data_IF_799409248289
#
_entry.id   IF_799409248289
#
_cell.length_a   1.000
_cell.length_b   1.000
_cell.length_c   1.000
_cell.angle_alpha   90.00
_cell.angle_beta   90.00
_cell.angle_gamma   90.00
#
_symmetry.space_group_name_H-M   'P 1'
#
loop_
_entity.id
_entity.type
_entity.pdbx_description
1 polymer ?
#
# COMPACT_ATOMS: atom_id res chain seq x y z
N UNK A 1 14.60 34.85 30.10
CA UNK A 1 13.32 33.98 29.29
C UNK A 1 13.56 33.51 27.97
N UNK A 2 14.46 34.52 27.39
CA UNK A 2 14.28 34.30 25.77
C UNK A 2 15.12 32.36 25.26
N UNK A 3 16.47 32.38 25.98
CA UNK A 3 17.29 30.95 25.75
C UNK A 3 16.42 29.66 26.05
N UNK A 4 15.21 29.65 27.01
CA UNK A 4 14.34 28.99 27.19
C UNK A 4 13.44 29.04 25.77
N UNK A 5 12.72 29.81 25.99
CA UNK A 5 11.75 30.03 24.71
C UNK A 5 12.47 29.38 23.31
N UNK A 6 13.91 30.09 23.04
CA UNK A 6 14.26 29.27 21.96
C UNK A 6 14.31 28.00 21.51
N UNK A 7 14.99 27.41 22.65
CA UNK A 7 15.24 25.53 22.67
C UNK A 7 14.06 25.03 22.65
N UNK A 8 12.63 25.59 23.17
CA UNK A 8 11.49 24.75 22.66
C UNK A 8 10.80 25.07 21.49
N UNK A 9 11.21 26.29 21.23
CA UNK A 9 10.79 26.71 19.20
C UNK A 9 12.19 25.34 18.28
N UNK A 10 13.01 25.53 18.94
CA UNK A 10 14.00 24.66 17.56
C UNK A 10 13.73 23.28 18.17
N UNK A 11 13.13 22.46 19.17
CA UNK A 11 12.29 21.22 19.17
C UNK A 11 11.31 21.12 19.05
N UNK A 12 10.42 22.02 18.76
CA UNK A 12 9.04 21.77 17.74
C UNK A 12 8.94 21.55 16.16
N UNK A 13 10.35 22.55 15.70
CA UNK A 13 10.35 22.67 14.20
C UNK A 13 11.21 21.27 14.17
N UNK A 14 12.16 20.65 15.02
CA UNK A 14 13.21 19.21 14.67
C UNK A 14 11.87 17.84 15.05
N UNK A 15 10.93 17.93 15.70
CA UNK A 15 9.60 16.61 15.86
C UNK A 15 9.34 17.26 13.89
N UNK A 16 8.81 18.33 14.04
CA UNK A 16 7.41 18.38 12.91
C UNK A 16 8.46 18.32 11.45
N UNK A 17 9.81 18.01 11.79
CA UNK A 17 10.70 18.01 10.50
C UNK A 17 10.94 16.01 10.43
N UNK A 18 11.21 15.54 11.84
CA UNK A 18 11.10 14.44 11.81
C UNK A 18 9.71 13.54 11.14
N UNK A 19 8.91 14.00 11.61
CA UNK A 19 7.33 13.74 10.95
C UNK A 19 7.01 13.72 10.03
N UNK A 20 7.72 15.15 8.95
CA UNK A 20 7.68 15.47 7.77
C UNK A 20 8.66 13.85 7.04
N UNK A 21 9.89 14.05 7.12
CA UNK A 21 10.93 12.90 6.89
C UNK A 21 9.79 11.61 6.86
N UNK A 22 9.32 11.53 7.65
CA UNK A 22 8.99 9.79 8.01
C UNK A 22 8.05 9.72 7.28
N UNK A 23 7.50 11.27 6.37
CA UNK A 23 5.95 9.82 5.50
C UNK A 23 7.15 10.61 4.33
N UNK A 24 8.10 11.50 3.85
CA UNK A 24 8.52 11.52 2.73
C UNK A 24 9.11 10.22 2.41
N UNK A 25 10.17 9.95 3.57
CA UNK A 25 10.97 8.75 3.29
C UNK A 25 10.17 7.74 2.20
N UNK A 26 10.86 7.17 0.92
CA UNK A 26 10.06 5.91 0.72
C UNK A 26 10.00 4.77 1.53
N UNK A 27 8.98 4.06 1.23
CA UNK A 27 8.77 2.78 1.85
C UNK A 27 9.10 1.55 1.11
N UNK A 28 9.05 0.26 1.64
CA UNK A 28 8.84 -0.84 1.28
C UNK A 28 7.92 -1.38 1.60
N UNK A 29 6.75 -1.41 1.46
CA UNK A 29 5.10 -2.50 2.50
C UNK A 29 5.29 -3.32 2.90
N UNK A 30 6.17 -3.98 1.36
CA UNK A 30 6.19 -5.46 1.42
C UNK A 30 7.57 -5.58 0.93
N UNK A 31 8.95 -6.69 1.48
CA UNK A 31 9.93 -6.98 1.23
C UNK A 31 9.35 -7.99 0.07
N UNK A 32 10.49 -8.48 -0.88
CA UNK A 32 10.26 -9.08 -2.06
C UNK A 32 9.98 -10.19 -1.88
N UNK A 33 9.78 -11.06 -2.52
CA UNK A 33 9.02 -12.58 -1.81
C UNK A 33 8.17 -13.17 -0.75
N UNK A 34 8.11 -11.79 0.08
CA UNK A 34 7.33 -11.89 1.14
C UNK A 34 5.62 -12.46 0.80
N UNK A 35 5.18 -12.46 -0.35
CA UNK A 35 3.90 -12.61 -0.50
C UNK A 35 3.41 -13.93 -0.88
N UNK A 36 2.57 -14.99 0.57
CA UNK A 36 2.73 -15.94 0.77
C UNK A 36 1.27 -16.34 0.18
N UNK A 37 -0.01 -15.22 0.05
CA UNK A 37 -0.86 -15.98 -0.49
C UNK A 37 -1.02 -14.52 -1.25
N UNK A 38 -2.28 -14.23 -2.20
CA UNK A 38 -2.62 -12.83 -3.21
C UNK A 38 -3.97 -13.97 -3.47
N UNK A 39 -5.07 -12.74 -3.52
CA UNK A 39 -5.92 -12.82 -4.40
C UNK A 39 -6.60 -11.28 -4.48
N UNK A 40 -7.10 -11.75 -5.93
CA UNK A 40 -7.92 -10.34 -6.95
C UNK A 40 -9.16 -10.15 -6.42
N UNK A 41 -9.98 -9.50 -6.12
CA UNK A 41 -11.22 -9.19 -5.88
C UNK A 41 -11.20 -7.89 -6.73
N UNK A 42 -12.72 -8.22 -7.88
CA UNK A 42 -13.36 -7.72 -8.64
C UNK A 42 -14.62 -8.09 -8.76
N UNK A 43 -15.40 -6.88 -8.28
CA UNK A 43 -17.11 -6.70 -8.51
C UNK A 43 -17.69 -7.93 -7.74
N UNK A 44 -17.72 -8.95 -8.21
CA UNK A 44 -18.43 -10.55 -8.19
C UNK A 44 -17.02 -11.42 -8.13
N UNK A 45 -16.00 -11.13 -8.45
CA UNK A 45 -15.11 -11.87 -8.68
C UNK A 45 -14.33 -12.18 -8.39
N UNK A 46 -13.60 -13.52 -7.71
CA UNK A 46 -12.61 -13.58 -6.82
C UNK A 46 -11.38 -14.46 -7.32
N UNK A 47 -10.79 -14.47 -7.35
CA UNK A 47 -8.66 -15.35 -8.35
C UNK A 47 -7.86 -15.40 -7.49
N UNK A 48 -8.08 -16.16 -6.78
CA UNK A 48 -6.81 -16.77 -5.81
C UNK A 48 -5.34 -17.11 -6.96
N UNK A 49 -4.66 -16.09 -6.75
CA UNK A 49 -2.95 -16.47 -7.48
C UNK A 49 -2.48 -17.82 -7.13
N UNK A 50 -2.04 -18.05 -8.13
CA UNK A 50 -1.45 -19.94 -7.97
C UNK A 50 -0.43 -19.80 -8.68
N UNK A 51 0.87 -20.65 -8.26
CA UNK A 51 1.86 -21.06 -9.19
C UNK A 51 2.12 -19.80 -9.61
N UNK A 52 2.67 -19.85 -10.80
CA UNK A 52 3.41 -18.75 -12.06
C UNK A 52 2.58 -17.22 -11.79
N UNK A 53 1.37 -16.92 -11.53
CA UNK A 53 1.02 -15.54 -11.06
C UNK A 53 1.16 -15.30 -9.41
N UNK A 54 1.52 -15.97 -8.38
CA UNK A 54 1.66 -15.90 -6.80
C UNK A 54 3.45 -15.11 -7.26
N UNK A 55 4.19 -15.84 -8.09
CA UNK A 55 5.26 -15.49 -8.54
C UNK A 55 5.47 -14.25 -9.20
N UNK A 56 4.80 -14.46 -10.63
CA UNK A 56 4.38 -13.07 -11.04
C UNK A 56 4.18 -11.48 -10.08
N UNK A 57 3.47 -11.60 -9.35
CA UNK A 57 2.77 -10.98 -8.05
C UNK A 57 4.12 -10.36 -7.60
N UNK A 58 4.58 -11.36 -6.44
CA UNK A 58 6.08 -10.85 -6.24
C UNK A 58 6.83 -10.27 -6.41
N UNK A 59 7.50 -10.48 -7.94
CA UNK A 59 8.36 -9.75 -8.70
C UNK A 59 7.78 -8.21 -8.91
N UNK A 60 6.93 -7.91 -9.09
CA UNK A 60 6.37 -7.12 -9.36
C UNK A 60 6.31 -5.63 -8.20
N UNK A 61 6.01 -6.34 -7.35
CA UNK A 61 6.15 -6.13 -5.66
C UNK A 61 7.44 -5.46 -5.06
N UNK A 62 8.11 -5.93 -5.72
CA UNK A 62 9.80 -6.20 -5.31
C UNK A 62 9.77 -4.68 -6.05
N UNK A 63 9.39 -4.11 -7.05
CA UNK A 63 9.64 -3.16 -7.84
C UNK A 63 9.05 -1.67 -7.14
N UNK A 64 8.19 -1.92 -6.40
CA UNK A 64 6.85 -1.07 -5.66
C UNK A 64 7.87 -0.35 -5.01
N UNK A 65 7.50 0.97 -4.89
CA UNK A 65 7.97 1.99 -3.68
C UNK A 65 6.37 2.11 -3.14
N UNK A 66 6.69 3.17 -2.07
CA UNK A 66 5.16 3.72 -1.33
C UNK A 66 6.16 4.92 -0.72
N UNK A 67 5.15 5.65 -0.25
CA UNK A 67 4.67 6.72 0.73
C UNK A 67 4.08 7.11 1.69
N UNK A 68 4.56 6.55 2.85
CA UNK A 68 3.19 7.09 3.54
C UNK A 68 2.61 7.93 3.67
N UNK A 69 0.68 8.11 3.83
CA UNK A 69 0.20 8.58 4.06
C UNK A 69 -0.89 8.29 5.26
N UNK A 70 -1.63 9.34 5.52
CA UNK A 70 -2.98 9.32 6.31
C UNK A 70 -3.94 8.42 5.20
N UNK A 71 -5.21 7.53 5.79
CA UNK A 71 -6.54 7.19 4.66
C UNK A 71 -6.94 8.70 3.95
N UNK A 72 -6.87 8.24 2.58
CA UNK A 72 -7.54 9.48 1.57
C UNK A 72 -8.76 9.60 1.51
N UNK A 73 -9.09 11.05 2.04
CA UNK A 73 -10.47 11.61 1.98
C UNK A 73 -11.50 10.64 0.76
N UNK A 74 -11.26 10.35 -0.25
CA UNK A 74 -11.95 10.21 -1.37
C UNK A 74 -11.59 8.41 -1.45
N UNK A 75 -11.25 7.55 -0.77
CA UNK A 75 -11.17 6.19 -0.89
C UNK A 75 -13.12 5.78 -0.36
N UNK A 76 -13.22 5.45 -1.66
CA UNK A 76 -14.88 4.70 -1.94
C UNK A 76 -14.24 3.64 -2.09
N UNK A 77 -14.71 2.47 -1.22
CA UNK A 77 -14.82 0.63 -1.04
C UNK A 77 -15.92 0.72 -2.13
N UNK A 78 -16.04 0.85 -3.36
CA UNK A 78 -16.95 0.71 -4.82
C UNK A 78 -17.23 -0.51 -4.46
N UNK A 79 -17.88 -1.56 -4.86
CA UNK A 79 -17.87 -2.84 -4.81
C UNK A 79 -16.96 -3.10 -6.41
N UNK A 80 -17.27 -1.75 -8.02
CA UNK A 80 -16.68 -2.11 -8.53
C UNK A 80 -14.89 -1.20 -8.76
N UNK A 81 -14.35 -1.65 -7.51
CA UNK A 81 -12.90 -1.18 -7.03
C UNK A 81 -12.44 -2.58 -7.05
N UNK A 82 -11.12 -1.99 -8.06
CA UNK A 82 -10.40 -3.47 -8.41
C UNK A 82 -9.78 -3.49 -6.71
N UNK A 83 -9.56 -4.80 -5.80
CA UNK A 83 -8.99 -4.54 -4.83
C UNK A 83 -8.20 -5.67 -5.45
N UNK A 84 -6.86 -5.59 -4.23
CA UNK A 84 -6.27 -6.95 -4.08
C UNK A 84 -5.89 -7.03 -2.12
N UNK A 85 -6.30 -8.16 -2.01
CA UNK A 85 -5.85 -8.87 -1.05
C UNK A 85 -4.45 -9.61 -0.69
N UNK A 86 -3.63 -9.23 0.24
CA UNK A 86 -1.84 -9.83 0.53
C UNK A 86 -1.90 -10.18 1.62
N UNK A 87 -1.55 -11.26 1.48
CA UNK A 87 -0.81 -12.32 3.35
C UNK A 87 0.58 -12.38 2.74
N UNK A 88 1.17 -11.50 4.19
CA UNK A 88 2.72 -11.71 4.00
C UNK A 88 3.12 -12.64 5.54
N UNK A 89 4.08 -12.45 5.92
CA UNK A 89 4.45 -12.99 6.85
C UNK A 89 4.26 -12.19 8.15
N UNK A 90 4.04 -10.74 7.96
CA UNK A 90 3.61 -9.44 8.96
C UNK A 90 1.92 -9.48 9.22
N UNK A 91 0.91 -10.21 8.27
CA UNK A 91 0.07 -9.97 7.95
C UNK A 91 -0.68 -10.19 6.81
N UNK A 92 -1.87 -9.61 6.64
CA UNK A 92 -2.83 -9.34 6.02
C UNK A 92 -3.17 -7.57 5.69
N UNK A 93 -2.83 -7.49 4.29
CA UNK A 93 -2.34 -6.74 3.75
C UNK A 93 -3.41 -5.76 2.27
N UNK A 94 -4.28 -4.96 2.44
CA UNK A 94 -4.95 -4.51 1.54
C UNK A 94 -4.75 -3.75 0.47
N UNK A 95 -5.37 -4.02 -0.70
CA UNK A 95 -4.41 -2.64 -1.87
C UNK A 95 -6.05 -2.43 -2.92
N UNK A 96 -6.18 -0.85 -2.63
CA UNK A 96 -7.01 -0.44 -3.43
C UNK A 96 -6.71 0.57 -4.53
N UNK A 97 -7.24 -0.14 -5.84
CA UNK A 97 -6.99 0.57 -7.04
C UNK A 97 -8.06 1.44 -7.59
N UNK A 98 -7.94 2.82 -7.24
CA UNK A 98 -8.65 3.91 -7.29
C UNK A 98 -7.81 4.72 -8.66
N UNK A 99 -8.08 6.03 -8.76
CA UNK A 99 -7.10 7.56 -9.75
C UNK A 99 -5.71 6.54 -9.12
N UNK A 100 -5.44 6.26 -7.79
CA UNK A 100 -4.18 5.93 -7.39
C UNK A 100 -4.26 4.97 -6.47
N UNK A 101 -3.08 3.99 -6.57
CA UNK A 101 -3.08 2.72 -5.56
C UNK A 101 -2.65 3.12 -4.58
N UNK A 102 -3.30 2.28 -3.62
CA UNK A 102 -3.34 2.58 -1.47
C UNK A 102 -3.24 1.04 -1.36
N UNK A 103 -2.24 1.51 -0.33
CA UNK A 103 -1.62 -0.32 0.12
C UNK A 103 -2.47 0.30 2.04
N UNK A 104 -2.94 -0.82 2.61
CA UNK A 104 -3.19 -0.51 4.25
C UNK A 104 -2.93 -1.74 5.06
N UNK A 105 -2.99 -1.90 6.07
CA UNK A 105 -2.78 -2.96 6.70
C UNK A 105 -4.00 -3.38 7.89
N UNK A 106 -4.47 -4.82 7.83
CA UNK A 106 -5.69 -4.56 8.84
C UNK A 106 -4.91 -4.61 10.05
N UNK A 107 -3.88 -4.73 10.50
CA UNK A 107 -3.11 -4.41 11.82
C UNK A 107 -2.83 -3.03 12.19
N UNK A 108 -3.00 -2.32 11.34
CA UNK A 108 -3.54 -0.97 11.52
C UNK A 108 -3.44 0.00 10.22
N UNK A 109 -4.50 0.15 10.07
CA UNK A 109 -5.57 1.08 9.23
C UNK A 109 -5.21 2.58 9.40
N UNK A 110 -4.23 3.14 10.50
CA UNK A 110 -3.74 4.55 10.41
C UNK A 110 -3.00 5.02 9.58
N UNK A 111 -1.87 4.18 9.09
CA UNK A 111 -0.76 4.48 8.33
C UNK A 111 -1.28 3.38 7.19
N UNK A 112 -1.32 4.55 5.80
CA UNK A 112 -1.53 3.93 4.44
C UNK A 112 -0.12 4.02 3.66
N UNK A 113 -0.23 3.22 2.31
CA UNK A 113 0.86 3.45 1.48
C UNK A 113 0.20 3.86 0.65
N UNK A 114 0.44 4.66 0.18
CA UNK A 114 -0.03 5.31 -1.45
C UNK A 114 1.65 4.96 -2.25
N UNK A 115 0.80 3.77 -3.47
CA UNK A 115 1.86 2.84 -4.03
C UNK A 115 2.17 3.60 -5.29
N UNK A 116 3.49 4.20 -5.50
CA UNK A 116 4.45 4.59 -6.34
C UNK A 116 4.67 3.87 -7.71
N UNK A 117 4.55 3.96 -8.93
CA UNK A 117 5.29 3.02 -9.88
C UNK A 117 3.90 1.69 -9.95
N UNK A 118 2.39 1.70 -9.70
CA UNK A 118 1.54 0.95 -8.93
C UNK A 118 1.03 0.39 -10.68
N UNK A 119 1.60 1.27 -11.64
CA UNK A 119 0.95 0.89 -13.01
C UNK A 119 0.81 -0.91 -13.37
N UNK A 120 2.38 -1.29 -13.42
CA UNK A 120 2.46 -2.42 -13.52
C UNK A 120 2.13 -3.64 -13.22
N UNK A 121 1.43 -3.35 -11.82
CA UNK A 121 1.11 -3.84 -11.20
C UNK A 121 -0.60 -3.80 -11.39
N UNK A 122 -1.37 -3.11 -11.32
CA UNK A 122 -2.89 -2.64 -11.94
C UNK A 122 -3.13 -3.19 -13.25
N UNK A 123 -2.22 -2.88 -14.26
CA UNK A 123 -2.46 -3.90 -15.47
C UNK A 123 -1.85 -5.66 -15.60
N UNK A 124 -0.95 -6.02 -14.77
CA UNK A 124 -0.88 -6.87 -13.78
C UNK A 124 -2.18 -7.43 -13.49
N UNK A 125 -3.58 -6.89 -12.70
CA UNK A 125 -4.24 -7.32 -12.02
C UNK A 125 -5.38 -7.37 -12.94
N UNK A 126 -5.39 -6.08 -13.81
CA UNK A 126 -6.53 -6.12 -14.83
C UNK A 126 -6.26 -6.99 -16.14
N UNK A 127 -5.20 -7.73 -16.03
CA UNK A 127 -5.60 -8.56 -17.36
C UNK A 127 -5.53 -10.25 -16.89
N UNK A 128 -5.67 -10.17 -15.16
CA UNK A 128 -6.07 -11.33 -15.09
C UNK A 128 -7.70 -11.78 -15.47
N UNK A 129 -8.00 -13.17 -16.07
CA UNK A 129 -9.00 -13.71 -16.81
C UNK A 129 -10.12 -13.69 -15.66
N UNK A 130 -11.41 -13.33 -15.85
CA UNK A 130 -12.53 -13.69 -15.41
C UNK A 130 -12.76 -15.14 -15.33
N UNK A 131 -13.46 -14.79 -14.38
CA UNK A 131 -13.86 -16.70 -13.78
C UNK A 131 -15.34 -16.64 -14.06
N UNK A 132 -15.74 -16.76 -15.51
CA UNK A 132 -17.33 -17.35 -15.55
C UNK A 132 -17.60 -18.29 -14.84
N UNK A 133 -18.80 -18.31 -14.32
CA UNK A 133 -19.40 -19.14 -13.32
C UNK A 133 -19.66 -20.31 -14.17
#
# INVERSE_FOLDING_TARGET
>A
MSKKLSGWITAAVCLLLIIALYFLAPAHPIDAGEITYATVTRSYDHIDLKGKRLEDINELFAEVTAKRCFTPANITEDESALMVDITTNDGVKHIIFNDEAYLYSSADDIIWYRLENALYLRLFVENLPHVEE
#
